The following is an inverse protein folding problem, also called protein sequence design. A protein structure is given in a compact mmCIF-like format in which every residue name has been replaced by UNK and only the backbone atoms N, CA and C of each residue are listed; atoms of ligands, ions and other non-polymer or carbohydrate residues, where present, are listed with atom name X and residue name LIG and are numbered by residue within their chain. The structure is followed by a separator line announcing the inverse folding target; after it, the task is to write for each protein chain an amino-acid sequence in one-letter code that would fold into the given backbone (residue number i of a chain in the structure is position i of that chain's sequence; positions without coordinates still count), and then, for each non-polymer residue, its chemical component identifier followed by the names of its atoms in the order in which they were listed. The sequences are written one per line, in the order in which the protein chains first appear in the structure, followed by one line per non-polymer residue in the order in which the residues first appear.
data_IF_798407110376
#
_entry.id   IF_798407110376
#
_cell.length_a   1.000
_cell.length_b   1.000
_cell.length_c   1.000
_cell.angle_alpha   90.00
_cell.angle_beta   90.00
_cell.angle_gamma   90.00
#
_symmetry.space_group_name_H-M   'P 1'
#
loop_
_entity.id
_entity.type
_entity.pdbx_description
1 polymer ?
#
# COMPACT_ATOMS: atom_id res chain seq x y z
N UNK A 1 30.69 -55.62 -14.90
CA UNK A 1 29.45 -55.19 -15.33
C UNK A 1 28.49 -55.51 -14.68
N UNK A 2 27.72 -54.25 -14.41
CA UNK A 2 26.63 -54.17 -13.49
C UNK A 2 25.75 -52.60 -13.63
N UNK A 3 24.27 -52.39 -13.66
CA UNK A 3 23.76 -51.97 -14.91
C UNK A 3 22.97 -50.58 -14.77
N UNK A 4 23.49 -49.78 -15.83
CA UNK A 4 22.57 -48.58 -15.98
C UNK A 4 21.36 -48.29 -15.44
N UNK A 5 20.88 -47.90 -14.42
CA UNK A 5 20.01 -47.43 -13.84
C UNK A 5 19.84 -46.71 -13.04
N UNK A 6 20.06 -45.22 -13.25
CA UNK A 6 19.29 -44.25 -12.89
C UNK A 6 18.51 -44.24 -11.89
N UNK A 7 19.07 -43.71 -10.78
CA UNK A 7 18.03 -42.89 -9.74
C UNK A 7 18.76 -41.53 -9.51
N UNK A 8 18.96 -40.54 -10.91
CA UNK A 8 18.84 -39.53 -10.32
C UNK A 8 17.94 -38.85 -9.06
N UNK A 9 18.04 -39.00 -8.02
CA UNK A 9 16.36 -39.01 -7.09
C UNK A 9 17.33 -37.04 -7.04
N UNK A 10 17.11 -36.55 -8.55
CA UNK A 10 16.44 -35.11 -8.61
C UNK A 10 15.62 -34.63 -7.16
N UNK A 11 16.40 -34.34 -6.30
CA UNK A 11 15.15 -33.53 -5.19
C UNK A 11 14.00 -32.85 -5.97
N UNK A 12 13.00 -33.37 -6.12
CA UNK A 12 12.01 -32.04 -6.00
C UNK A 12 11.50 -31.72 -4.99
N UNK A 13 12.96 -30.72 -4.88
CA UNK A 13 12.53 -29.61 -3.60
C UNK A 13 11.83 -28.52 -4.74
N UNK A 14 10.61 -28.55 -4.26
CA UNK A 14 9.77 -27.18 -5.03
C UNK A 14 10.41 -26.27 -4.67
N UNK A 15 11.34 -26.05 -5.57
CA UNK A 15 11.93 -24.12 -6.06
C UNK A 15 10.70 -23.20 -5.83
N UNK A 16 10.02 -22.47 -5.03
CA UNK A 16 9.56 -21.36 -5.09
C UNK A 16 10.44 -20.34 -4.85
N UNK A 17 10.91 -20.32 -6.62
CA UNK A 17 11.56 -19.26 -6.61
C UNK A 17 9.94 -18.20 -6.78
N UNK A 18 10.33 -16.89 -5.60
CA UNK A 18 9.96 -16.47 -5.19
C UNK A 18 10.34 -15.33 -5.93
N UNK A 19 9.44 -14.75 -7.12
CA UNK A 19 9.68 -13.75 -8.42
C UNK A 19 9.32 -12.79 -7.61
N UNK A 20 10.23 -11.44 -7.74
CA UNK A 20 10.23 -9.91 -7.14
C UNK A 20 10.03 -9.31 -8.51
N UNK A 21 9.06 -8.51 -8.91
CA UNK A 21 8.46 -7.33 -9.63
C UNK A 21 9.56 -6.10 -9.13
N UNK A 22 9.98 -5.32 -10.27
CA UNK A 22 10.76 -4.32 -9.68
C UNK A 22 10.28 -3.34 -10.83
N UNK A 23 9.84 -2.05 -9.41
CA UNK A 23 9.46 -0.89 -9.99
C UNK A 23 10.40 0.21 -10.44
N UNK A 24 10.97 0.78 -11.44
CA UNK A 24 12.12 1.19 -11.28
C UNK A 24 11.79 2.18 -13.07
N UNK A 25 11.86 3.39 -13.41
CA UNK A 25 11.69 4.03 -14.28
C UNK A 25 10.15 3.63 -14.69
N UNK A 26 9.90 4.14 -16.06
CA UNK A 26 8.63 3.76 -16.60
C UNK A 26 8.53 2.24 -17.22
N UNK A 27 7.38 1.97 -16.36
CA UNK A 27 6.73 0.42 -16.31
C UNK A 27 6.14 0.25 -17.52
N UNK A 28 6.28 -0.85 -18.13
CA UNK A 28 5.39 -1.09 -19.61
C UNK A 28 4.25 -1.96 -18.95
N UNK A 29 2.77 -1.33 -19.38
CA UNK A 29 1.71 -1.89 -19.27
C UNK A 29 1.87 -3.20 -18.86
N UNK A 30 1.64 -4.29 -19.58
CA UNK A 30 1.96 -5.73 -19.69
C UNK A 30 2.87 -6.30 -18.47
N UNK A 31 3.86 -5.55 -17.67
CA UNK A 31 4.38 -5.76 -16.34
C UNK A 31 4.33 -5.04 -14.74
N UNK A 32 3.19 -4.44 -14.96
CA UNK A 32 2.96 -3.83 -13.57
C UNK A 32 2.13 -4.68 -12.63
N UNK A 33 2.02 -5.60 -12.77
CA UNK A 33 1.38 -6.60 -11.82
C UNK A 33 2.15 -7.82 -11.43
N UNK A 34 1.80 -7.67 -9.63
CA UNK A 34 2.76 -8.69 -8.60
C UNK A 34 1.77 -9.77 -8.39
N UNK A 35 1.68 -10.86 -8.55
CA UNK A 35 0.98 -12.13 -7.95
C UNK A 35 1.82 -12.77 -7.24
N UNK A 36 1.43 -12.74 -5.45
CA UNK A 36 1.96 -13.38 -5.27
C UNK A 36 3.52 -13.33 -5.21
N UNK A 37 3.93 -11.94 -5.78
CA UNK A 37 5.55 -11.87 -5.92
C UNK A 37 5.66 -10.37 -5.23
N UNK A 38 6.88 -10.46 -4.13
CA UNK A 38 7.81 -9.64 -3.71
C UNK A 38 7.32 -8.34 -4.34
N UNK A 39 7.41 -6.63 -4.53
CA UNK A 39 7.66 -5.72 -4.99
C UNK A 39 8.68 -4.82 -4.55
N UNK A 40 9.82 -4.74 -5.34
CA UNK A 40 10.98 -4.20 -5.24
C UNK A 40 10.87 -2.51 -5.69
N UNK A 41 11.35 -1.34 -5.09
CA UNK A 41 10.90 -0.16 -5.63
C UNK A 41 13.01 0.14 -5.41
N UNK A 42 12.92 0.51 -6.55
CA UNK A 42 14.91 0.69 -6.77
C UNK A 42 15.28 2.04 -7.17
N UNK A 43 14.00 2.55 -7.97
CA UNK A 43 14.55 4.23 -8.64
C UNK A 43 12.92 4.81 -8.82
N UNK A 44 12.74 6.14 -8.76
CA UNK A 44 12.17 6.90 -9.32
C UNK A 44 10.73 6.14 -10.66
N UNK A 45 9.99 6.00 -10.30
CA UNK A 45 8.59 4.92 -10.97
C UNK A 45 7.73 5.62 -12.04
N UNK A 46 7.60 5.42 -13.12
CA UNK A 46 6.12 5.97 -14.05
C UNK A 46 5.24 5.02 -13.95
N UNK A 47 4.35 4.75 -13.41
CA UNK A 47 3.23 4.24 -13.06
C UNK A 47 2.46 4.31 -14.51
N UNK A 48 1.91 3.01 -15.26
CA UNK A 48 1.18 2.98 -16.43
C UNK A 48 -0.17 3.70 -15.85
N UNK A 49 -1.24 4.02 -17.21
CA UNK A 49 -2.24 4.53 -17.29
C UNK A 49 -3.24 3.17 -17.31
N UNK A 50 -3.25 2.45 -15.79
CA UNK A 50 -4.37 0.97 -15.65
C UNK A 50 -4.30 1.06 -14.72
N UNK A 51 -4.97 -0.14 -14.38
CA UNK A 51 -4.67 -1.24 -12.95
C UNK A 51 -3.89 -1.99 -12.56
N UNK A 52 -3.02 -1.84 -11.61
CA UNK A 52 -1.85 -1.97 -11.48
C UNK A 52 -1.91 -3.41 -9.90
N UNK A 53 -2.45 -4.76 -10.49
CA UNK A 53 -2.41 -5.48 -8.97
C UNK A 53 -1.48 -5.73 -8.44
N UNK A 54 -1.34 -5.97 -6.95
CA UNK A 54 -0.38 -6.27 -5.81
C UNK A 54 -1.25 -7.22 -5.33
N UNK A 55 -1.10 -8.74 -5.21
CA UNK A 55 -2.24 -9.87 -4.53
C UNK A 55 -1.66 -11.03 -3.64
N UNK A 56 -1.70 -10.71 -2.27
CA UNK A 56 -1.62 -11.55 -1.89
C UNK A 56 -2.64 -12.71 -1.37
N UNK A 57 -2.39 -13.81 -2.15
CA UNK A 57 -3.60 -14.86 -2.31
C UNK A 57 -3.10 -16.49 -1.85
N UNK A 58 -2.03 -16.62 -1.75
CA UNK A 58 -0.94 -17.89 -1.57
C UNK A 58 0.31 -17.36 -0.73
N UNK A 59 0.73 -16.64 -0.01
CA UNK A 59 1.74 -15.93 0.63
C UNK A 59 1.51 -14.20 1.24
N UNK A 60 2.28 -14.06 1.72
CA UNK A 60 2.55 -12.78 2.23
C UNK A 60 3.42 -11.98 1.20
N UNK A 61 3.45 -11.01 0.65
CA UNK A 61 3.83 -10.11 0.27
C UNK A 61 4.49 -8.82 0.97
N UNK A 62 5.66 -8.52 0.18
CA UNK A 62 6.53 -7.16 0.71
C UNK A 62 6.77 -6.20 -0.07
N UNK A 63 6.33 -5.31 -0.12
CA UNK A 63 6.55 -4.20 -0.81
C UNK A 63 8.19 -3.30 0.08
N UNK A 64 9.07 -2.92 -0.90
CA UNK A 64 10.45 -2.87 -0.25
C UNK A 64 10.54 -1.51 -0.83
N UNK A 65 11.52 -0.81 -0.17
CA UNK A 65 13.01 -0.24 -1.12
C UNK A 65 14.40 0.57 -1.09
N UNK A 66 14.90 0.16 -1.92
CA UNK A 66 16.21 -0.11 -1.98
C UNK A 66 16.96 1.43 -2.60
N UNK A 67 18.14 1.92 -2.69
CA UNK A 67 19.23 2.60 -2.75
C UNK A 67 18.61 3.94 -2.83
N UNK A 68 17.73 4.57 -1.18
CA UNK A 68 17.41 6.07 -1.18
C UNK A 68 16.79 6.15 -1.83
N UNK A 69 15.83 7.76 -1.20
CA UNK A 69 14.69 7.88 -1.84
C UNK A 69 14.10 8.04 -3.22
N UNK A 70 12.95 7.31 -2.54
CA UNK A 70 11.89 6.94 -4.37
C UNK A 70 10.48 8.12 -4.47
N UNK A 71 10.30 8.37 -5.55
CA UNK A 71 9.06 8.53 -6.22
C UNK A 71 7.99 7.91 -7.33
N UNK A 72 6.68 7.64 -6.85
CA UNK A 72 5.88 7.07 -7.57
C UNK A 72 4.94 7.81 -8.31
N UNK A 73 5.22 7.89 -9.64
CA UNK A 73 4.05 8.42 -10.12
C UNK A 73 3.14 7.82 -11.20
N UNK A 74 1.86 8.67 -11.08
CA UNK A 74 0.42 8.02 -11.98
C UNK A 74 1.67 8.58 -13.43
N UNK A 75 0.53 7.72 -14.27
CA UNK A 75 0.66 8.51 -16.08
C UNK A 75 -0.93 8.45 -16.29
N UNK A 76 -1.43 9.09 -17.27
CA UNK A 76 -2.74 9.59 -17.63
C UNK A 76 -2.57 9.17 -19.20
N UNK A 77 -3.64 8.04 -20.05
CA UNK A 77 -3.81 7.74 -21.21
C UNK A 77 -4.77 7.86 -21.22
N UNK A 78 -5.10 8.78 -22.16
CA UNK A 78 -6.69 9.34 -22.64
C UNK A 78 -7.38 9.48 -21.66
N UNK A 79 -8.90 8.52 -21.17
CA UNK A 79 -9.64 8.72 -20.06
C UNK A 79 -9.16 8.05 -18.91
N UNK A 80 -8.60 7.52 -18.89
CA UNK A 80 -7.82 6.53 -17.60
C UNK A 80 -6.52 7.12 -16.56
N UNK A 81 -6.92 7.12 -15.63
CA UNK A 81 -5.83 7.32 -14.69
C UNK A 81 -5.54 5.91 -13.84
N UNK A 82 -4.16 6.02 -13.32
CA UNK A 82 -3.27 4.80 -12.65
C UNK A 82 -4.32 4.52 -11.57
N UNK A 83 -4.20 3.20 -11.62
CA UNK A 83 -5.19 2.97 -9.89
C UNK A 83 -3.88 1.38 -9.27
N UNK A 84 -3.57 1.72 -8.24
CA UNK A 84 -2.68 0.64 -7.46
C UNK A 84 -3.59 0.15 -6.77
N UNK A 85 -3.66 -1.39 -6.84
CA UNK A 85 -4.68 -2.35 -6.28
C UNK A 85 -3.81 -2.72 -4.91
N UNK A 86 -3.98 -2.85 -3.88
CA UNK A 86 -3.13 -3.74 -3.06
C UNK A 86 -4.33 -3.97 -2.73
N UNK A 87 -4.54 -6.04 -3.15
CA UNK A 87 -5.19 -6.90 -2.27
C UNK A 87 -4.74 -8.29 -2.08
N UNK A 88 -5.07 -7.84 -0.79
CA UNK A 88 -4.90 -9.34 0.27
C UNK A 88 -6.16 -10.56 0.75
N UNK A 89 -6.25 -11.83 0.62
CA UNK A 89 -6.78 -12.37 1.54
C UNK A 89 -6.47 -13.29 2.80
N UNK A 90 -6.89 -13.46 3.09
CA UNK A 90 -6.88 -13.91 4.87
C UNK A 90 -6.16 -15.51 4.34
N UNK A 91 -5.50 -15.56 4.81
CA UNK A 91 -4.71 -15.61 5.99
C UNK A 91 -3.72 -14.42 5.75
N UNK A 92 -2.79 -14.44 4.53
CA UNK A 92 -2.06 -13.46 4.15
C UNK A 92 -2.32 -12.02 3.76
N UNK A 93 -0.70 -11.48 4.08
CA UNK A 93 -0.94 -9.88 4.05
C UNK A 93 -0.08 -9.02 3.27
N UNK A 94 -0.44 -8.45 2.73
CA UNK A 94 0.71 -6.79 2.06
C UNK A 94 1.17 -5.86 3.40
N UNK A 95 2.72 -6.22 3.29
CA UNK A 95 3.73 -5.54 4.28
C UNK A 95 4.48 -4.38 3.30
N UNK A 96 4.14 -3.13 3.76
CA UNK A 96 5.15 -1.86 2.67
C UNK A 96 5.99 -1.43 3.93
N UNK A 97 6.98 -2.12 3.62
CA UNK A 97 8.34 -1.38 4.31
C UNK A 97 8.57 -0.07 3.99
N UNK A 98 8.50 1.26 4.56
CA UNK A 98 9.27 2.31 4.18
C UNK A 98 10.49 2.20 4.71
N UNK A 99 11.52 1.31 4.18
CA UNK A 99 12.73 2.22 4.53
C UNK A 99 13.84 2.71 4.04
N UNK A 100 13.14 3.61 3.09
CA UNK A 100 13.75 4.84 2.55
C UNK A 100 12.36 5.51 2.19
N UNK A 101 12.67 7.36 2.44
CA UNK A 101 11.57 8.37 2.00
C UNK A 101 10.93 7.95 0.53
N UNK A 102 9.85 8.11 0.56
CA UNK A 102 8.94 7.28 -0.16
C UNK A 102 7.91 8.30 -0.69
N UNK A 103 7.40 8.50 -1.97
CA UNK A 103 6.35 9.93 -2.14
C UNK A 103 5.52 8.98 -3.27
N UNK A 104 4.40 8.96 -3.10
CA UNK A 104 3.18 8.65 -4.05
C UNK A 104 2.85 10.24 -4.60
N UNK A 105 2.81 10.60 -5.81
CA UNK A 105 2.52 11.48 -6.81
C UNK A 105 1.00 11.31 -7.80
N UNK A 106 0.06 12.03 -8.30
CA UNK A 106 -0.84 12.72 -8.90
C UNK A 106 -0.22 12.65 -10.13
N UNK A 107 -0.63 13.26 -11.11
CA UNK A 107 -0.41 13.36 -12.59
C UNK A 107 0.44 15.10 -12.71
N UNK A 108 1.39 14.65 -12.90
CA UNK A 108 2.28 15.60 -13.08
C UNK A 108 0.89 16.98 -14.34
N UNK A 109 1.56 18.46 -14.12
CA UNK A 109 0.33 19.53 -14.60
C UNK A 109 -0.65 19.62 -14.64
N UNK A 110 -1.86 18.23 -14.17
CA UNK A 110 -3.28 18.38 -13.48
C UNK A 110 -3.44 17.91 -11.84
N UNK A 111 -3.78 18.92 -11.38
CA UNK A 111 -4.38 18.97 -10.29
C UNK A 111 -5.42 18.01 -9.94
N UNK A 112 -6.35 17.91 -11.06
CA UNK A 112 -7.54 17.61 -10.88
C UNK A 112 -7.55 15.41 -10.69
N UNK A 113 -6.00 15.21 -11.68
CA UNK A 113 -5.97 13.86 -12.00
C UNK A 113 -5.17 12.98 -10.63
N UNK A 114 -5.75 12.43 -9.91
CA UNK A 114 -5.23 11.88 -8.30
C UNK A 114 -4.30 10.68 -9.02
N UNK A 115 -2.99 10.13 -8.27
CA UNK A 115 -3.14 8.74 -8.14
C UNK A 115 -3.35 7.75 -7.10
N UNK A 116 -4.45 6.74 -7.58
CA UNK A 116 -5.33 6.37 -6.48
C UNK A 116 -4.62 4.96 -5.79
N UNK A 117 -4.49 4.74 -5.04
CA UNK A 117 -3.97 3.39 -4.25
C UNK A 117 -5.27 3.00 -3.42
N UNK A 118 -5.60 2.37 -4.09
CA UNK A 118 -6.96 1.12 -3.38
C UNK A 118 -6.49 -0.03 -2.26
N UNK A 119 -7.07 0.00 -1.36
CA UNK A 119 -6.70 -1.75 -0.10
C UNK A 119 -7.86 -2.32 -0.36
N UNK A 120 -7.77 -3.60 -0.63
CA UNK A 120 -8.96 -4.73 -0.65
C UNK A 120 -8.24 -5.64 0.16
N UNK A 121 -9.46 -6.34 0.51
CA UNK A 121 -9.82 -7.67 1.50
C UNK A 121 -10.64 -8.88 0.92
N UNK A 122 -10.00 -9.55 0.92
CA UNK A 122 -11.37 -10.70 0.70
C UNK A 122 -10.85 -11.44 2.44
N UNK A 123 -12.03 -11.43 3.21
CA UNK A 123 -12.18 -12.26 4.19
C UNK A 123 -12.58 -13.60 3.97
N UNK A 124 -12.65 -14.49 5.15
CA UNK A 124 -12.29 -16.00 5.07
C UNK A 124 -12.74 -16.07 6.68
N UNK A 125 -13.65 -16.84 6.62
CA UNK A 125 -14.37 -17.41 7.99
C UNK A 125 -14.42 -15.94 9.09
N UNK A 126 -14.68 -14.90 8.76
CA UNK A 126 -15.01 -13.79 9.62
C UNK A 126 -13.23 -13.47 10.16
N UNK A 127 -12.20 -13.74 9.68
CA UNK A 127 -11.11 -13.25 9.62
C UNK A 127 -10.78 -12.48 8.66
N UNK A 128 -9.65 -11.51 9.19
CA UNK A 128 -9.59 -10.10 7.91
C UNK A 128 -8.37 -10.48 7.50
N UNK A 129 -7.93 -9.97 6.36
CA UNK A 129 -6.77 -10.14 5.65
C UNK A 129 -5.76 -8.49 6.01
N UNK A 130 -4.63 -8.13 6.53
CA UNK A 130 -3.88 -7.51 6.72
C UNK A 130 -3.27 -6.38 5.60
N UNK A 131 -3.45 -5.24 5.55
CA UNK A 131 -2.42 -4.72 4.75
C UNK A 131 -2.02 -3.26 5.77
N UNK A 132 -0.29 -3.39 5.56
CA UNK A 132 0.57 -3.01 7.11
C UNK A 132 1.49 -1.60 5.87
N UNK A 133 1.31 -0.94 6.44
CA UNK A 133 2.35 0.54 6.11
C UNK A 133 3.18 0.42 7.64
N UNK A 134 4.86 -0.11 7.07
CA UNK A 134 5.44 0.00 8.65
C UNK A 134 6.72 1.30 7.89
N UNK A 135 6.81 2.19 8.58
CA UNK A 135 7.32 3.54 8.45
C UNK A 135 8.83 3.63 9.81
N UNK A 136 10.06 3.09 9.23
CA UNK A 136 11.16 3.38 9.75
C UNK A 136 11.93 4.39 10.22
N UNK A 137 12.27 4.15 11.72
CA UNK A 137 13.30 5.66 12.00
C UNK A 137 13.49 6.31 11.07
N UNK A 138 13.31 7.83 10.97
CA UNK A 138 14.34 8.82 10.14
C UNK A 138 13.40 8.72 8.50
N UNK A 139 12.63 7.66 8.52
CA UNK A 139 11.87 7.71 6.95
C UNK A 139 10.92 8.14 7.25
N UNK A 140 10.01 8.76 5.88
CA UNK A 140 8.67 9.29 5.45
C UNK A 140 8.32 9.13 4.56
N UNK A 141 7.06 8.93 4.58
CA UNK A 141 5.78 8.34 3.33
C UNK A 141 5.15 9.63 3.13
N UNK A 142 4.77 9.51 2.31
CA UNK A 142 3.94 11.01 1.32
C UNK A 142 2.77 10.75 0.44
N UNK A 143 1.72 10.87 0.92
CA UNK A 143 0.84 10.58 0.00
C UNK A 143 0.78 12.09 -0.94
N UNK A 144 1.07 11.97 -1.84
CA UNK A 144 1.42 13.50 -2.71
C UNK A 144 2.28 14.54 -2.59
N UNK A 145 2.67 14.99 -3.21
CA UNK A 145 3.98 15.64 -3.88
C UNK A 145 4.13 16.52 -2.77
N UNK A 146 5.57 16.33 -2.08
CA UNK A 146 5.86 17.00 -1.31
C UNK A 146 6.72 18.29 -1.57
N UNK A 147 6.88 18.34 -2.71
CA UNK A 147 7.97 19.28 -3.39
C UNK A 147 7.39 20.13 -4.84
N UNK A 148 6.24 19.80 -4.87
CA UNK A 148 5.36 19.71 -6.70
C UNK A 148 4.23 20.49 -6.57
N UNK A 149 4.49 22.08 -6.73
CA UNK A 149 2.60 21.91 -6.25
C UNK A 149 1.65 22.49 -7.44
N UNK A 150 2.29 21.65 -8.95
CA UNK A 150 1.18 21.33 -10.44
C UNK A 150 1.32 19.93 -10.10
N UNK A 151 0.92 19.14 -9.35
CA UNK A 151 0.34 17.61 -9.57
C UNK A 151 -0.46 17.16 -8.54
N UNK A 152 -1.23 16.30 -9.63
CA UNK A 152 -2.28 15.83 -8.71
C UNK A 152 -1.79 15.24 -7.40
N UNK A 153 -2.34 15.46 -6.51
CA UNK A 153 -2.59 14.32 -5.20
C UNK A 153 -2.92 13.05 -4.90
N UNK A 154 -2.45 12.21 -4.32
CA UNK A 154 -3.13 10.69 -3.98
C UNK A 154 -3.90 10.67 -2.74
N UNK A 155 -5.49 9.52 -3.80
CA UNK A 155 -6.46 9.24 -3.17
C UNK A 155 -6.30 7.19 -2.42
N UNK A 156 -5.69 7.58 -1.26
CA UNK A 156 -5.59 6.25 -0.77
C UNK A 156 -7.39 5.71 -0.43
N UNK A 157 -7.30 4.69 -1.12
CA UNK A 157 -9.28 3.89 -1.08
C UNK A 157 -9.19 3.01 -0.01
N UNK A 158 -9.67 2.53 1.00
CA UNK A 158 -10.06 1.37 1.92
C UNK A 158 -11.00 0.85 1.57
N UNK A 159 -10.89 -0.26 0.36
CA UNK A 159 -12.58 -0.54 -0.05
C UNK A 159 -13.08 -1.82 0.60
N UNK A 160 -14.34 -1.86 0.59
CA UNK A 160 -15.00 -2.90 1.58
C UNK A 160 -16.14 -4.42 0.71
N UNK A 161 -15.59 -4.90 0.50
CA UNK A 161 -17.01 -5.72 -0.27
C UNK A 161 -18.07 -5.56 0.34
N UNK A 162 -18.51 -5.87 1.51
CA UNK A 162 -19.14 -6.06 2.07
C UNK A 162 -19.67 -5.25 3.60
N UNK A 163 -20.72 -4.50 3.75
CA UNK A 163 -21.09 -3.64 4.97
C UNK A 163 -19.83 -4.27 5.95
N UNK A 164 -19.89 -5.11 6.86
CA UNK A 164 -19.13 -5.88 7.95
C UNK A 164 -17.72 -6.22 7.43
N UNK A 165 -17.14 -6.04 6.25
CA UNK A 165 -15.78 -6.49 5.53
C UNK A 165 -15.19 -5.47 5.75
N UNK A 166 -14.74 -4.77 6.38
CA UNK A 166 -13.56 -3.65 6.10
C UNK A 166 -11.63 -4.70 6.08
N UNK A 167 -11.25 -4.48 4.88
CA UNK A 167 -9.67 -4.90 5.60
C UNK A 167 -8.91 -4.02 6.75
N UNK A 168 -7.94 -4.84 7.28
CA UNK A 168 -7.29 -4.62 9.02
C UNK A 168 -6.21 -3.62 7.67
N UNK A 169 -6.37 -2.63 8.07
CA UNK A 169 -5.05 -1.47 7.31
C UNK A 169 -4.23 -1.00 8.59
N UNK A 170 -3.04 -0.91 8.74
CA UNK A 170 -2.51 -0.34 9.58
C UNK A 170 -1.04 0.63 9.35
N UNK A 171 -1.15 1.71 9.86
CA UNK A 171 0.03 2.05 9.47
C UNK A 171 0.83 2.66 11.14
N UNK A 172 1.92 1.65 10.92
CA UNK A 172 3.19 1.56 11.51
C UNK A 172 4.16 2.48 11.69
N UNK A 173 4.57 2.84 12.50
CA UNK A 173 5.98 4.18 12.96
C UNK A 173 6.68 3.70 13.45
N UNK A 174 7.88 2.81 13.30
CA UNK A 174 9.19 2.58 14.41
C UNK A 174 10.00 3.38 14.66
N UNK A 175 9.47 4.23 14.90
CA UNK A 175 10.38 5.95 15.54
C UNK A 175 9.82 6.25 16.88
N UNK A 176 10.57 7.41 17.19
CA UNK A 176 9.96 8.33 17.96
C UNK A 176 8.40 8.87 17.85
N UNK A 177 7.78 9.19 18.43
CA UNK A 177 6.19 9.34 18.58
C UNK A 177 6.72 11.12 18.18
N UNK A 178 7.76 12.26 18.36
CA UNK A 178 8.01 13.33 18.29
C UNK A 178 8.06 13.62 16.72
N UNK A 179 8.70 13.02 15.64
CA UNK A 179 8.37 13.47 14.58
C UNK A 179 7.52 12.60 13.98
N UNK A 180 6.58 13.32 12.86
CA UNK A 180 5.60 12.81 11.91
C UNK A 180 6.30 11.75 10.83
N UNK A 181 6.25 10.70 10.71
CA UNK A 181 6.91 9.89 9.38
C UNK A 181 5.86 9.81 8.70
N UNK A 182 4.58 10.00 8.78
CA UNK A 182 3.24 10.18 7.49
C UNK A 182 2.58 11.36 6.87
N UNK A 183 2.65 11.67 5.53
CA UNK A 183 2.68 12.85 5.13
C UNK A 183 1.19 13.28 4.45
N UNK A 184 0.42 13.69 4.75
CA UNK A 184 -0.76 14.06 2.84
C UNK A 184 -0.49 15.52 2.48
N UNK A 185 -0.82 15.27 1.42
CA UNK A 185 0.02 16.63 0.96
C UNK A 185 -1.71 16.78 0.20
N UNK A 186 -1.51 18.50 -0.16
CA UNK A 186 -2.51 19.03 -1.35
C UNK A 186 -2.95 18.28 -2.07
N UNK A 187 -4.95 18.16 -2.01
CA UNK A 187 -5.40 16.84 -3.18
C UNK A 187 -5.50 15.65 -3.08
N UNK A 188 -4.87 15.62 -1.80
CA UNK A 188 -4.32 13.69 -1.13
C UNK A 188 -5.84 13.62 -0.12
N UNK A 189 -6.08 12.47 -0.37
CA UNK A 189 -7.31 12.21 0.10
C UNK A 189 -6.93 10.37 0.97
N UNK A 190 -7.43 10.22 2.25
CA UNK A 190 -7.64 9.10 2.54
C UNK A 190 -9.25 8.95 2.84
N UNK A 191 -10.07 7.64 1.53
CA UNK A 191 -11.69 7.40 1.11
C UNK A 191 -11.79 5.77 2.18
N UNK A 192 -12.57 6.06 2.89
CA UNK A 192 -13.25 4.47 3.05
C UNK A 192 -14.84 4.41 1.49
N UNK A 193 -14.70 3.05 0.79
CA UNK A 193 -15.44 2.86 -0.14
C UNK A 193 -16.32 1.61 0.02
N UNK A 194 -17.35 1.69 -0.58
CA UNK A 194 -18.46 0.03 -0.38
C UNK A 194 -18.00 -0.38 -1.93
N UNK A 195 -17.74 -1.50 -2.49
CA UNK A 195 -17.64 -2.59 -3.68
C UNK A 195 -19.00 -2.00 -4.38
N UNK A 196 -19.71 -2.13 -3.78
CA UNK A 196 -21.17 -2.20 -4.37
C UNK A 196 -21.87 -0.57 -4.40
N UNK A 197 -21.05 0.49 -4.15
CA UNK A 197 -21.94 1.70 -4.17
C UNK A 197 -20.83 2.65 -4.81
N UNK A 198 -21.14 3.20 -5.99
CA UNK A 198 -20.17 4.36 -5.96
C UNK A 198 -20.38 5.57 -5.22
N UNK A 199 -21.13 5.32 -3.96
CA UNK A 199 -20.96 6.43 -2.80
C UNK A 199 -19.84 6.26 -1.72
N UNK A 200 -19.00 6.83 -1.68
CA UNK A 200 -18.41 6.91 -0.47
C UNK A 200 -19.18 6.46 0.46
N UNK A 201 -18.62 5.17 1.84
CA UNK A 201 -19.04 5.53 2.76
C UNK A 201 -18.78 6.17 4.22
N UNK A 202 -19.11 7.01 4.64
CA UNK A 202 -18.87 8.01 5.76
C UNK A 202 -17.89 6.96 6.90
N UNK A 203 -16.57 7.55 7.03
CA UNK A 203 -15.46 7.62 8.22
C UNK A 203 -15.58 6.39 8.98
N UNK A 204 -14.27 5.68 8.80
CA UNK A 204 -14.15 4.88 9.93
C UNK A 204 -12.50 4.42 9.85
N UNK A 205 -11.74 5.20 10.78
CA UNK A 205 -10.34 4.91 10.88
C UNK A 205 -9.92 4.44 11.74
N UNK A 206 -9.36 3.11 12.16
CA UNK A 206 -8.96 2.41 13.46
C UNK A 206 -6.99 2.66 13.15
N UNK A 207 -6.45 3.50 14.36
CA UNK A 207 -5.06 3.35 13.71
C UNK A 207 -4.40 2.82 14.93
N UNK A 208 -4.12 1.62 15.24
CA UNK A 208 -3.18 0.90 15.88
C UNK A 208 -1.60 1.15 16.33
N UNK A 209 -1.59 1.99 17.43
CA UNK A 209 0.00 2.46 17.76
C UNK A 209 0.21 1.65 19.21
N UNK A 210 0.24 0.36 18.66
CA UNK A 210 1.01 -0.82 20.00
C UNK A 210 2.10 -0.52 20.29
N UNK A 211 2.68 0.59 20.80
CA UNK A 211 3.52 0.11 22.18
C UNK A 211 3.08 1.32 23.32
N UNK A 212 2.04 0.97 24.08
CA UNK A 212 2.17 2.06 25.32
C UNK A 212 0.96 2.94 25.85
N UNK A 213 0.17 2.45 26.53
CA UNK A 213 -0.91 4.13 27.23
C UNK A 213 -1.32 4.90 26.42
N UNK A 214 -2.96 4.91 26.43
CA UNK A 214 -3.60 5.87 25.64
C UNK A 214 -2.82 7.28 25.29
N UNK A 215 -2.99 7.25 23.94
CA UNK A 215 -2.30 8.68 23.55
C UNK A 215 -2.99 9.55 22.85
N UNK A 216 -3.58 10.67 22.48
CA UNK A 216 -4.52 11.25 21.33
C UNK A 216 -2.99 11.39 20.63
N UNK A 217 -3.26 11.34 19.19
CA UNK A 217 -2.77 12.05 18.14
C UNK A 217 -3.23 12.89 17.41
N UNK A 218 -2.66 13.81 16.53
CA UNK A 218 -3.05 14.78 15.55
C UNK A 218 -2.27 14.81 14.28
N UNK A 219 -3.74 14.41 12.98
CA UNK A 219 -2.76 14.60 11.39
C UNK A 219 -3.23 15.83 11.43
N UNK A 220 -2.48 16.76 11.09
CA UNK A 220 -2.17 18.30 10.36
C UNK A 220 -2.59 17.80 9.12
N UNK A 221 -3.79 18.28 8.20
CA UNK A 221 -3.35 18.59 6.72
C UNK A 221 -2.49 20.25 6.44
N UNK A 222 -1.94 20.15 5.80
CA UNK A 222 -1.88 21.45 5.01
C UNK A 222 -2.51 22.63 5.09
N UNK A 223 -3.72 22.36 4.68
CA UNK A 223 -4.76 23.60 5.03
C UNK A 223 -4.97 23.97 6.15
N UNK A 224 -4.67 23.20 7.52
CA UNK A 224 -5.25 23.81 9.06
C UNK A 224 -6.40 22.93 9.25
N UNK A 225 -7.28 21.63 8.64
CA UNK A 225 -7.63 20.52 8.84
C UNK A 225 -7.20 19.67 9.97
N UNK A 226 -7.64 19.18 10.43
CA UNK A 226 -7.43 18.21 11.76
C UNK A 226 -7.89 17.04 11.56
N UNK A 227 -7.98 15.66 11.75
CA UNK A 227 -8.53 14.68 12.28
C UNK A 227 -7.93 14.30 13.81
N UNK A 228 -9.05 14.65 14.55
CA UNK A 228 -8.96 14.05 15.91
C UNK A 228 -9.56 12.93 15.96
N UNK A 229 -8.80 11.99 16.91
CA UNK A 229 -9.48 10.67 16.97
C UNK A 229 -8.42 9.78 18.47
N UNK A 230 -9.80 9.77 18.91
CA UNK A 230 -9.11 8.62 20.74
C UNK A 230 -9.35 7.16 19.98
N UNK A 231 -8.17 6.91 20.48
CA UNK A 231 -8.05 5.29 20.75
C UNK A 231 -8.74 4.60 21.61
N UNK A 232 -10.08 4.34 21.71
CA UNK A 232 -10.56 3.33 23.05
C UNK A 232 -9.65 1.94 23.32
N UNK A 233 -9.23 1.40 23.55
CA UNK A 233 -8.98 0.27 23.95
C UNK A 233 -10.53 -0.64 23.58
N UNK A 234 -10.78 -1.27 22.78
CA UNK A 234 -11.65 -2.19 22.53
C UNK A 234 -11.63 -2.80 23.59
N UNK A 235 -12.23 -3.15 24.66
CA UNK A 235 -12.57 -4.25 25.78
C UNK A 235 -13.87 -4.93 24.59
N UNK A 236 -13.14 -5.82 24.42
CA UNK A 236 -14.36 -7.03 24.04
C UNK A 236 -14.82 -7.60 25.17
N UNK A 237 -15.86 -7.76 26.08
CA UNK A 237 -16.38 -8.71 26.87
C UNK A 237 -16.21 -10.33 26.49
#
# INVERSE_FOLDING_TARGET
MLNKKNIFLLLCIPYYATATIIWNNVMDPGTASALNEDVLIVGDTWLPAELININASNRDIKITMLNGPHKVYCTKQDSTSTTVVLKAVFPWKIEVEVTEDLTFIGLEGDLATPLVIQERGVSVNDEYPLIQWTVYEHKNLYFGPNDKENAGGVNLQIVCDVFYFTPRHIFKINGSPSNPHLFFSRNSSLTYLQETSDTPLRRCIEFDVSNGQPRSHFTYFKDGSGLFFESAQIFIP
#
